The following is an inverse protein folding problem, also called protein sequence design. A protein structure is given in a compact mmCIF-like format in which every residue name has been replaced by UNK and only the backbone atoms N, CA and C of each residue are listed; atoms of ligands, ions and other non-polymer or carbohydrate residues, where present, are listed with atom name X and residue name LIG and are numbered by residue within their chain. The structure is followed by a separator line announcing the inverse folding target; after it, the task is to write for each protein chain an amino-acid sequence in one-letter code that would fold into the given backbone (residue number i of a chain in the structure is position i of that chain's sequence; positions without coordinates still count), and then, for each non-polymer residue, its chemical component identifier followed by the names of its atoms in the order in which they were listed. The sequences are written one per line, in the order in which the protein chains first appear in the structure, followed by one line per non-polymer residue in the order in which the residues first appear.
data_IF_205189420282
#
_entry.id   IF_205189420282
#
_cell.length_a   1.000
_cell.length_b   1.000
_cell.length_c   1.000
_cell.angle_alpha   90.00
_cell.angle_beta   90.00
_cell.angle_gamma   90.00
#
_symmetry.space_group_name_H-M   'P 1'
#
loop_
_entity.id
_entity.type
_entity.pdbx_description
1 polymer ?
#
# COMPACT_ATOMS: atom_id res chain seq x y z
N UNK A 1 -43.79 29.20 5.45
CA UNK A 1 -42.57 28.82 4.90
C UNK A 1 -41.31 28.55 5.22
N UNK A 2 -40.89 27.63 6.46
CA UNK A 2 -39.74 27.34 6.95
C UNK A 2 -38.35 27.60 5.93
N UNK A 3 -37.25 28.37 5.89
CA UNK A 3 -36.00 28.66 5.00
C UNK A 3 -35.86 26.86 5.72
N UNK A 4 -35.59 25.87 4.38
CA UNK A 4 -34.79 25.04 4.21
C UNK A 4 -33.67 24.99 5.21
N UNK A 5 -32.90 25.04 5.91
CA UNK A 5 -31.10 24.94 6.14
C UNK A 5 -30.91 23.89 5.17
N UNK A 6 -29.60 24.43 4.43
CA UNK A 6 -29.22 23.66 3.17
C UNK A 6 -28.54 22.39 3.72
N UNK A 7 -27.98 21.31 3.26
CA UNK A 7 -27.16 20.42 3.58
C UNK A 7 -26.11 20.48 4.04
N UNK A 8 -25.51 20.28 5.20
CA UNK A 8 -24.44 19.95 5.81
C UNK A 8 -23.48 19.04 5.30
N UNK A 9 -22.50 18.84 4.86
CA UNK A 9 -21.38 17.93 4.68
C UNK A 9 -20.42 18.75 5.51
N UNK A 10 -19.98 16.99 6.09
CA UNK A 10 -18.13 17.48 7.74
C UNK A 10 -17.59 15.81 7.13
N UNK A 11 -16.46 16.56 7.18
CA UNK A 11 -15.36 15.57 7.17
C UNK A 11 -14.13 15.51 7.99
N UNK A 12 -13.34 14.43 8.28
CA UNK A 12 -13.33 14.61 10.15
C UNK A 12 -12.05 13.37 10.56
N UNK A 13 -10.99 13.80 10.17
CA UNK A 13 -10.14 14.75 10.05
C UNK A 13 -10.25 15.20 8.27
N UNK A 14 -9.91 16.23 7.94
CA UNK A 14 -9.90 16.81 6.57
C UNK A 14 -8.92 17.14 6.17
N UNK A 15 -7.54 16.52 6.68
CA UNK A 15 -6.07 16.36 6.28
C UNK A 15 -5.91 14.81 7.33
N UNK A 16 -5.23 13.70 6.75
CA UNK A 16 -4.95 12.79 6.93
C UNK A 16 -4.07 12.17 6.01
N UNK A 17 -3.34 11.25 6.69
CA UNK A 17 -2.69 10.34 5.46
C UNK A 17 -3.36 9.07 5.03
N UNK A 18 -2.98 8.96 3.65
CA UNK A 18 -3.79 8.13 2.78
C UNK A 18 -4.04 7.13 3.09
N UNK A 19 -3.41 6.18 4.36
CA UNK A 19 -3.76 5.49 4.62
C UNK A 19 -4.72 5.31 6.55
N UNK A 20 -4.85 6.09 6.31
CA UNK A 20 -5.62 6.78 7.58
C UNK A 20 -7.29 7.06 7.49
N UNK A 21 -7.96 6.46 8.21
CA UNK A 21 -9.41 6.75 8.46
C UNK A 21 -9.99 7.88 8.82
N UNK A 22 -11.36 8.00 8.07
CA UNK A 22 -11.63 9.71 8.06
C UNK A 22 -13.50 9.41 7.91
N UNK A 23 -14.15 10.69 8.96
CA UNK A 23 -15.41 10.07 8.62
C UNK A 23 -16.24 11.12 7.85
N UNK A 24 -17.42 11.17 7.12
CA UNK A 24 -18.23 11.90 6.48
C UNK A 24 -19.78 11.79 6.77
N UNK A 25 -19.88 13.06 7.37
CA UNK A 25 -21.36 13.03 8.17
C UNK A 25 -21.97 14.48 6.73
N UNK A 26 -23.31 13.84 6.98
CA UNK A 26 -24.34 14.62 5.81
C UNK A 26 -25.27 14.95 6.83
N UNK A 27 -25.68 16.40 7.39
CA UNK A 27 -26.86 16.95 8.16
C UNK A 27 -27.75 17.73 7.05
N UNK A 28 -28.64 18.44 7.97
CA UNK A 28 -29.70 19.10 7.52
C UNK A 28 -30.63 18.33 5.99
N UNK A 29 -30.88 16.93 6.06
CA UNK A 29 -30.91 16.50 5.35
C UNK A 29 -33.09 16.15 5.28
N UNK A 30 -33.48 16.36 4.38
CA UNK A 30 -35.21 16.15 4.94
C UNK A 30 -35.02 14.96 5.47
N UNK A 31 -35.76 14.16 6.45
CA UNK A 31 -35.90 12.67 6.97
C UNK A 31 -36.62 11.62 6.20
N UNK A 32 -35.67 10.48 6.03
CA UNK A 32 -35.80 9.28 5.15
C UNK A 32 -35.88 9.96 4.04
N UNK A 33 -35.18 10.47 3.49
CA UNK A 33 -34.76 11.08 2.30
C UNK A 33 -33.39 10.36 1.60
N UNK A 34 -33.93 9.51 0.17
CA UNK A 34 -32.53 8.82 -0.41
C UNK A 34 -31.83 10.11 -1.08
N UNK A 35 -30.94 9.57 -0.60
CA UNK A 35 -29.06 10.19 -1.27
C UNK A 35 -28.10 10.10 -1.40
N UNK A 36 -27.19 10.18 -2.55
CA UNK A 36 -25.66 9.89 -3.00
C UNK A 36 -24.64 10.36 -2.38
N UNK A 37 -23.87 9.67 -2.00
CA UNK A 37 -22.63 10.32 -0.95
C UNK A 37 -21.68 9.74 -1.95
N UNK A 38 -20.70 11.02 -3.68
CA UNK A 38 -20.11 10.49 -4.40
C UNK A 38 -18.23 10.93 -3.60
N UNK A 39 -17.22 10.58 -4.19
CA UNK A 39 -16.67 10.63 -4.18
C UNK A 39 -15.76 11.06 -5.51
N UNK A 40 -14.69 11.73 -6.04
CA UNK A 40 -13.98 11.61 -7.34
C UNK A 40 -13.05 12.63 -7.21
N UNK A 41 -11.82 11.51 -7.88
CA UNK A 41 -10.54 12.39 -7.53
C UNK A 41 -9.64 12.18 -9.60
N UNK A 42 -9.34 13.58 -9.28
CA UNK A 42 -8.44 13.09 -10.67
C UNK A 42 -6.90 12.96 -10.53
N UNK A 43 -6.86 11.28 -11.00
CA UNK A 43 -5.35 11.03 -10.84
C UNK A 43 -4.08 11.76 -11.56
N UNK A 44 -3.06 11.92 -11.36
CA UNK A 44 -1.62 12.48 -11.96
C UNK A 44 -1.75 12.09 -13.58
N UNK A 45 -2.43 11.11 -13.97
CA UNK A 45 -2.24 10.43 -15.24
C UNK A 45 -3.42 11.08 -15.90
N UNK A 46 -4.34 12.06 -15.62
CA UNK A 46 -5.58 13.05 -15.61
C UNK A 46 -6.56 11.91 -15.78
N UNK A 47 -6.61 11.04 -15.47
CA UNK A 47 -7.75 9.69 -15.42
C UNK A 47 -8.82 10.20 -13.94
N UNK A 48 -9.91 10.14 -13.95
CA UNK A 48 -10.94 10.29 -13.24
C UNK A 48 -11.66 8.94 -12.67
N UNK A 49 -11.25 8.96 -11.42
CA UNK A 49 -11.95 8.41 -10.45
C UNK A 49 -13.07 8.20 -9.79
N UNK A 50 -13.71 7.78 -9.39
CA UNK A 50 -15.55 7.73 -8.69
C UNK A 50 -15.61 6.10 -7.75
N UNK A 51 -15.99 6.42 -7.02
CA UNK A 51 -16.59 5.70 -5.82
C UNK A 51 -18.03 6.55 -5.13
N UNK A 52 -19.21 5.52 -4.97
CA UNK A 52 -20.19 6.65 -4.43
C UNK A 52 -20.92 5.21 -3.73
N UNK A 53 -21.66 5.51 -2.62
CA UNK A 53 -22.84 5.23 -1.68
C UNK A 53 -24.32 5.16 -1.93
N UNK A 54 -25.59 4.81 -1.87
CA UNK A 54 -26.49 5.32 -1.79
C UNK A 54 -26.97 5.14 -0.25
N UNK A 55 -27.51 6.25 0.12
CA UNK A 55 -28.37 5.97 1.39
C UNK A 55 -29.71 7.12 1.80
N UNK A 56 -29.93 6.98 2.94
CA UNK A 56 -31.42 7.24 3.07
C UNK A 56 -31.18 7.83 4.69
N UNK A 57 -31.39 9.19 4.88
CA UNK A 57 -31.20 9.99 5.77
C UNK A 57 -32.00 9.39 7.37
N UNK A 58 -31.87 9.74 8.06
CA UNK A 58 -32.52 9.10 9.50
C UNK A 58 -33.49 10.10 9.63
N UNK A 59 -34.23 10.23 10.98
CA UNK A 59 -35.24 10.76 11.78
C UNK A 59 -34.67 12.18 11.84
N UNK A 60 -33.74 12.41 11.98
CA UNK A 60 -32.94 13.57 12.17
C UNK A 60 -32.40 14.27 10.95
N UNK A 61 -32.68 13.73 9.98
CA UNK A 61 -32.04 13.89 8.65
C UNK A 61 -30.50 14.15 8.67
N UNK A 62 -29.66 12.80 9.26
CA UNK A 62 -28.18 12.87 8.88
C UNK A 62 -27.74 11.34 8.05
N UNK A 63 -26.96 11.45 7.78
CA UNK A 63 -25.98 10.08 7.29
C UNK A 63 -24.79 10.13 7.50
N UNK A 64 -24.06 9.00 8.21
CA UNK A 64 -22.94 8.93 8.46
C UNK A 64 -22.26 7.77 7.55
N UNK A 65 -21.41 8.14 6.41
CA UNK A 65 -20.93 6.87 5.99
C UNK A 65 -19.87 5.91 6.92
N UNK A 66 -19.53 5.88 7.81
CA UNK A 66 -19.11 5.42 8.49
C UNK A 66 -20.51 4.17 9.27
N UNK A 67 -21.40 4.93 9.48
CA UNK A 67 -22.02 4.14 10.62
C UNK A 67 -23.37 3.83 10.05
N UNK A 68 -23.67 4.35 8.47
CA UNK A 68 -25.00 3.52 8.12
C UNK A 68 -24.76 2.72 6.72
N UNK A 69 -25.83 1.74 6.65
CA UNK A 69 -25.14 1.25 5.26
C UNK A 69 -25.82 1.96 3.75
N UNK A 70 -25.02 1.41 3.53
CA UNK A 70 -24.83 1.95 1.84
C UNK A 70 -25.62 0.82 1.12
N UNK A 71 -26.97 1.13 0.64
CA UNK A 71 -27.74 -0.18 -0.33
C UNK A 71 -26.85 0.14 -1.62
N UNK A 72 -26.22 0.42 -1.89
CA UNK A 72 -25.87 0.57 -3.69
C UNK A 72 -24.87 1.16 -3.73
N UNK A 73 -24.29 0.82 -5.12
CA UNK A 73 -23.28 1.59 -6.14
C UNK A 73 -22.24 1.18 -6.21
N UNK A 74 -20.78 1.73 -5.69
CA UNK A 74 -19.94 1.21 -6.01
C UNK A 74 -19.45 -0.04 -5.15
N UNK A 75 -19.92 0.21 -3.85
CA UNK A 75 -20.40 -0.53 -2.46
C UNK A 75 -21.10 -0.52 -1.40
N UNK A 76 -21.73 -1.97 -0.99
CA UNK A 76 -22.61 -2.07 -0.08
C UNK A 76 -22.11 -2.21 1.38
N UNK A 77 -23.07 -2.06 2.26
CA UNK A 77 -22.68 -2.58 3.54
C UNK A 77 -22.43 -1.25 4.72
N UNK A 78 -22.42 -1.35 5.48
CA UNK A 78 -21.38 -0.29 6.54
C UNK A 78 -19.82 -0.41 6.21
N UNK A 79 -19.54 0.68 5.71
CA UNK A 79 -18.23 0.61 5.16
C UNK A 79 -17.62 1.72 4.90
N UNK A 80 -16.80 2.46 6.40
CA UNK A 80 -16.52 4.07 6.24
C UNK A 80 -15.71 4.26 5.76
N UNK A 81 -14.63 3.72 4.92
CA UNK A 81 -13.57 3.61 3.94
C UNK A 81 -13.97 3.26 2.46
N UNK A 82 -15.68 3.40 2.35
CA UNK A 82 -15.99 2.57 0.95
C UNK A 82 -15.85 3.62 0.00
N UNK A 83 -15.95 4.59 0.09
CA UNK A 83 -15.92 6.24 -0.74
C UNK A 83 -14.36 6.17 -1.33
N UNK A 84 -13.50 5.85 -0.91
CA UNK A 84 -12.06 5.20 -1.09
C UNK A 84 -11.27 3.75 -2.11
N UNK A 85 -11.58 3.16 -1.04
CA UNK A 85 -11.42 1.58 -1.45
C UNK A 85 -12.04 1.14 -2.75
N UNK A 86 -13.45 1.39 -3.04
CA UNK A 86 -14.32 1.28 -3.65
C UNK A 86 -14.06 1.91 -5.50
N UNK A 87 -13.30 2.56 -5.47
CA UNK A 87 -13.12 3.85 -6.63
C UNK A 87 -12.88 2.77 -7.97
N UNK A 88 -13.56 3.51 -8.74
CA UNK A 88 -13.06 2.92 -10.27
C UNK A 88 -12.79 3.94 -11.25
N UNK A 89 -12.32 3.66 -12.35
CA UNK A 89 -12.20 4.63 -13.20
C UNK A 89 -13.76 4.87 -14.21
N UNK A 90 -14.03 6.54 -13.97
CA UNK A 90 -15.64 6.54 -14.74
C UNK A 90 -15.71 6.33 -16.04
N UNK A 91 -17.18 6.11 -16.16
CA UNK A 91 -17.59 5.47 -17.22
C UNK A 91 -16.98 6.15 -18.59
N UNK A 92 -16.27 5.34 -19.62
CA UNK A 92 -16.00 6.19 -21.15
C UNK A 92 -14.47 6.00 -20.45
N UNK A 93 -14.04 5.98 -19.45
CA UNK A 93 -12.17 5.92 -19.35
C UNK A 93 -11.86 4.86 -20.27
N UNK A 94 -10.67 5.12 -20.47
CA UNK A 94 -9.44 3.93 -21.26
C UNK A 94 -9.43 2.88 -19.74
N UNK A 95 -9.06 1.41 -21.13
CA UNK A 95 -8.91 0.24 -20.43
C UNK A 95 -7.80 -0.06 -19.87
N UNK A 96 -7.38 -0.80 -18.70
CA UNK A 96 -6.25 -1.49 -18.34
C UNK A 96 -5.77 -0.36 -16.79
N UNK A 97 -6.52 0.61 -16.51
CA UNK A 97 -6.04 1.89 -15.39
C UNK A 97 -5.45 1.25 -14.53
N UNK A 98 -4.64 1.57 -13.38
CA UNK A 98 -4.27 1.61 -12.38
C UNK A 98 -3.81 2.44 -11.87
N UNK A 99 -4.13 2.79 -10.39
CA UNK A 99 -4.26 4.22 -9.81
C UNK A 99 -2.45 4.43 -9.42
N UNK A 100 -2.01 5.04 -9.75
CA UNK A 100 -0.28 5.29 -9.07
C UNK A 100 -0.30 6.53 -8.37
N UNK A 101 0.47 6.88 -7.68
CA UNK A 101 1.18 7.92 -7.14
C UNK A 101 2.28 7.98 -7.37
N UNK A 102 2.78 9.03 -8.72
CA UNK A 102 4.09 9.65 -9.00
C UNK A 102 4.68 10.54 -8.39
N UNK A 103 3.97 11.72 -7.98
CA UNK A 103 4.54 12.66 -6.96
C UNK A 103 3.94 12.50 -5.50
N UNK A 104 4.74 11.84 -4.99
CA UNK A 104 4.60 11.43 -2.83
C UNK A 104 4.27 12.35 -2.68
N UNK A 105 4.93 13.67 -2.63
CA UNK A 105 5.41 14.89 -2.04
C UNK A 105 3.37 15.98 -2.45
N UNK A 106 2.96 15.49 -3.40
CA UNK A 106 1.75 15.82 -3.83
C UNK A 106 0.18 15.84 -3.01
N UNK A 107 -0.46 16.74 -3.28
CA UNK A 107 -1.76 16.47 -1.85
C UNK A 107 -2.29 15.39 -2.96
N UNK A 108 -3.08 14.31 -2.17
CA UNK A 108 -4.28 13.50 -3.01
C UNK A 108 -5.91 14.23 -2.51
N UNK A 109 -6.12 15.61 -3.63
CA UNK A 109 -7.46 15.97 -3.18
C UNK A 109 -8.90 15.15 -3.63
N UNK A 110 -9.50 14.67 -2.95
CA UNK A 110 -11.01 13.81 -2.76
C UNK A 110 -12.05 14.95 -2.59
N UNK A 111 -12.42 14.77 -3.86
CA UNK A 111 -13.87 16.17 -3.22
C UNK A 111 -15.05 14.63 -3.03
N UNK A 112 -15.68 15.14 -2.20
CA UNK A 112 -16.71 14.57 -1.75
C UNK A 112 -18.50 15.27 -1.79
N UNK A 113 -19.28 14.66 -2.59
CA UNK A 113 -20.69 15.51 -2.84
C UNK A 113 -21.43 14.79 -2.77
N UNK A 114 -22.41 15.51 -1.82
CA UNK A 114 -24.18 14.72 -1.37
C UNK A 114 -24.78 15.52 -2.91
N UNK A 115 -25.48 14.38 -3.56
CA UNK A 115 -26.97 14.55 -4.38
C UNK A 115 -28.16 13.98 -3.30
N UNK A 116 -29.25 13.98 -4.51
CA UNK A 116 -30.59 13.95 -3.94
C UNK A 116 -30.59 12.36 -4.79
N UNK A 117 -31.49 11.36 -4.33
CA UNK A 117 -31.77 10.74 -5.31
C UNK A 117 -30.73 9.52 -5.02
N UNK A 118 -31.31 8.12 -5.50
CA UNK A 118 -30.35 7.46 -6.07
C UNK A 118 -30.45 6.90 -7.94
N UNK A 119 -30.58 8.31 -8.52
CA UNK A 119 -30.32 8.37 -9.64
C UNK A 119 -28.85 8.56 -10.26
N UNK A 120 -28.68 8.38 -11.22
CA UNK A 120 -27.17 9.13 -11.82
C UNK A 120 -27.20 10.54 -11.87
N UNK A 121 -26.30 10.69 -10.84
CA UNK A 121 -25.72 12.31 -10.23
C UNK A 121 -24.67 12.91 -11.19
N UNK A 122 -24.57 12.51 -12.44
CA UNK A 122 -23.42 13.16 -13.21
C UNK A 122 -24.04 14.37 -14.14
N UNK A 123 -24.82 14.57 -14.17
CA UNK A 123 -25.39 15.91 -14.71
C UNK A 123 -26.28 16.66 -13.30
N UNK A 124 -26.05 16.11 -12.62
CA UNK A 124 -26.56 16.97 -11.72
C UNK A 124 -25.92 18.03 -10.61
N UNK A 125 -26.65 18.80 -9.90
CA UNK A 125 -25.88 19.89 -9.14
C UNK A 125 -25.37 19.00 -7.89
N UNK A 126 -24.82 18.94 -7.07
CA UNK A 126 -24.89 18.86 -5.92
C UNK A 126 -25.38 19.35 -4.93
N UNK A 127 -25.95 18.98 -3.79
CA UNK A 127 -26.48 19.49 -2.60
C UNK A 127 -25.44 20.30 -1.91
N UNK A 128 -24.47 19.46 -1.58
CA UNK A 128 -23.14 20.05 -1.22
C UNK A 128 -22.06 19.18 -1.84
N UNK A 129 -20.70 20.09 -1.23
CA UNK A 129 -19.52 19.68 -0.95
C UNK A 129 -18.18 19.73 -0.20
N UNK A 130 -17.49 18.69 -0.22
CA UNK A 130 -16.03 19.34 0.52
C UNK A 130 -15.47 18.57 0.07
N UNK A 131 -13.91 19.27 0.49
CA UNK A 131 -12.72 18.52 0.19
C UNK A 131 -11.55 18.06 0.71
N UNK A 132 -11.37 16.90 0.69
CA UNK A 132 -10.59 15.99 1.71
C UNK A 132 -9.71 15.99 0.78
N UNK A 133 -8.20 16.25 1.96
CA UNK A 133 -6.93 16.11 1.44
C UNK A 133 -6.13 15.16 2.17
N UNK A 134 -5.67 14.48 0.83
CA UNK A 134 -4.85 12.76 1.34
C UNK A 134 -3.53 12.75 1.26
N UNK A 135 -2.58 12.43 2.18
CA UNK A 135 -1.42 12.78 2.26
C UNK A 135 -0.54 11.38 1.96
N UNK A 136 0.50 11.42 0.94
CA UNK A 136 1.61 10.14 1.36
C UNK A 136 2.35 10.66 1.88
N UNK A 137 2.96 11.85 2.64
CA UNK A 137 3.90 12.31 2.79
C UNK A 137 3.35 12.90 3.96
N UNK A 138 3.56 12.91 4.84
CA UNK A 138 3.25 13.85 6.45
C UNK A 138 4.08 14.77 6.21
N UNK A 139 3.86 16.47 7.37
CA UNK A 139 4.60 17.25 7.76
C UNK A 139 6.07 16.47 7.83
N UNK A 140 7.37 17.53 7.83
CA UNK A 140 8.37 17.12 8.45
C UNK A 140 9.03 15.91 7.92
N UNK A 141 8.65 14.97 7.04
CA UNK A 141 9.49 13.85 6.56
C UNK A 141 9.94 14.34 5.49
N UNK A 142 11.28 13.64 5.46
CA UNK A 142 11.86 14.47 4.28
C UNK A 142 12.43 13.42 3.03
N UNK A 143 12.01 13.89 2.10
CA UNK A 143 12.50 13.38 0.88
C UNK A 143 14.10 13.17 0.06
N UNK A 144 15.33 12.18 0.31
CA UNK A 144 16.37 12.67 -0.27
C UNK A 144 16.56 11.82 -1.73
N UNK A 145 16.96 12.33 -2.40
CA UNK A 145 17.29 11.18 -3.75
C UNK A 145 18.80 10.92 -3.72
N UNK A 146 19.11 9.81 -3.68
CA UNK A 146 20.18 9.19 -3.71
C UNK A 146 20.16 8.48 -4.60
N UNK A 147 21.84 8.86 -5.30
CA UNK A 147 22.69 8.21 -6.23
C UNK A 147 24.11 7.92 -5.96
N UNK A 148 24.41 6.60 -5.64
CA UNK A 148 25.42 6.19 -4.79
C UNK A 148 26.11 4.80 -5.22
N UNK A 149 27.19 4.72 -5.61
CA UNK A 149 27.94 3.50 -6.22
C UNK A 149 26.77 2.42 -7.01
N UNK A 150 26.32 3.76 -8.22
CA UNK A 150 25.72 3.07 -9.14
C UNK A 150 24.24 2.66 -8.44
N UNK A 151 23.73 2.84 -7.75
CA UNK A 151 22.28 2.64 -7.38
C UNK A 151 21.38 3.97 -7.10
N UNK A 152 20.82 3.77 -7.50
CA UNK A 152 19.44 5.57 -7.67
C UNK A 152 18.81 4.93 -7.09
N UNK A 153 17.69 6.12 -6.05
CA UNK A 153 17.03 5.62 -5.22
C UNK A 153 15.92 7.05 -4.60
N UNK A 154 15.25 7.13 -3.79
CA UNK A 154 14.78 7.69 -3.25
C UNK A 154 14.74 7.32 -1.62
N UNK A 155 15.14 8.17 -0.40
CA UNK A 155 15.55 8.00 1.07
C UNK A 155 14.24 8.91 1.55
N UNK A 156 13.54 8.32 2.41
CA UNK A 156 12.07 8.82 3.24
C UNK A 156 13.18 8.82 4.85
N UNK A 157 13.35 9.88 5.50
CA UNK A 157 13.76 10.24 6.87
C UNK A 157 12.36 10.82 7.72
N UNK A 158 12.08 9.98 8.88
CA UNK A 158 11.05 10.82 9.79
C UNK A 158 11.38 11.70 10.01
N UNK A 159 10.77 12.59 10.61
CA UNK A 159 10.94 13.65 11.12
C UNK A 159 11.31 13.26 13.08
N UNK A 160 12.38 14.17 13.54
CA UNK A 160 13.07 13.86 14.38
C UNK A 160 14.48 13.66 14.70
N UNK A 161 14.82 13.52 16.03
CA UNK A 161 16.24 14.35 15.76
C UNK A 161 17.05 12.34 15.46
N UNK A 162 16.24 11.34 15.35
CA UNK A 162 16.64 9.83 15.22
C UNK A 162 17.69 9.22 16.26
N UNK A 163 18.67 8.36 15.57
CA UNK A 163 18.30 7.70 14.49
C UNK A 163 17.74 6.98 14.80
N UNK A 164 16.81 6.30 13.27
CA UNK A 164 15.59 5.74 12.59
C UNK A 164 16.10 4.01 12.62
N UNK A 165 15.53 3.13 12.86
CA UNK A 165 14.99 1.74 12.17
C UNK A 165 14.83 1.81 11.01
N UNK A 166 15.20 1.07 10.12
CA UNK A 166 15.56 1.42 8.53
C UNK A 166 15.15 0.39 7.97
N UNK A 167 14.28 0.41 6.29
CA UNK A 167 13.14 -0.27 6.25
C UNK A 167 14.17 -0.19 4.47
N UNK A 168 14.54 -1.25 3.79
CA UNK A 168 14.79 -0.96 2.05
C UNK A 168 14.13 -1.67 1.81
N UNK A 169 13.04 -0.96 0.89
CA UNK A 169 11.84 -1.33 0.30
C UNK A 169 12.39 -1.62 -1.50
N UNK A 170 11.60 -2.53 -1.85
CA UNK A 170 11.82 -3.34 -2.76
C UNK A 170 10.36 -3.64 -3.67
N UNK A 171 10.29 -3.48 -4.92
CA UNK A 171 8.90 -3.21 -5.48
C UNK A 171 8.75 -3.57 -6.67
N UNK A 172 8.34 -4.66 -7.65
CA UNK A 172 8.37 -5.39 -8.41
C UNK A 172 8.33 -4.77 -9.59
N UNK A 173 8.60 -5.90 -10.72
CA UNK A 173 9.08 -5.61 -12.34
C UNK A 173 8.75 -4.57 -13.11
N UNK A 174 7.66 -4.10 -12.70
CA UNK A 174 7.14 -2.42 -13.36
C UNK A 174 7.27 -1.23 -13.75
N UNK A 175 8.71 -1.67 -13.28
CA UNK A 175 9.69 -0.17 -13.19
C UNK A 175 9.50 1.13 -12.71
N UNK A 176 9.94 1.81 -12.65
CA UNK A 176 9.74 3.35 -12.19
C UNK A 176 10.28 3.27 -10.70
N UNK A 177 10.18 4.11 -10.01
CA UNK A 177 9.93 4.38 -8.73
C UNK A 177 8.35 4.30 -8.15
N UNK A 178 8.13 3.40 -7.56
CA UNK A 178 7.14 3.41 -6.18
C UNK A 178 7.21 4.12 -4.86
N UNK A 179 7.24 5.66 -4.96
CA UNK A 179 7.56 6.11 -3.68
C UNK A 179 6.78 5.92 -2.59
N UNK A 180 5.26 6.01 -2.36
CA UNK A 180 4.45 6.03 -1.68
C UNK A 180 4.29 5.15 -0.60
N UNK A 181 5.08 3.72 -0.61
CA UNK A 181 5.04 3.02 0.28
C UNK A 181 6.25 3.30 1.35
N UNK A 182 7.25 3.72 1.04
CA UNK A 182 8.62 4.20 1.47
C UNK A 182 7.98 5.37 2.14
N UNK A 183 7.44 6.24 1.58
CA UNK A 183 7.24 7.76 2.03
C UNK A 183 6.09 6.94 3.45
N UNK A 184 5.11 6.31 3.44
CA UNK A 184 3.82 6.20 4.74
C UNK A 184 4.64 5.48 5.34
N UNK A 185 5.80 4.68 5.29
CA UNK A 185 6.49 4.11 6.36
C UNK A 185 7.32 5.16 7.32
N UNK A 186 7.60 6.10 6.55
CA UNK A 186 8.71 7.22 7.02
C UNK A 186 7.77 7.94 7.88
N UNK A 187 6.18 8.03 7.62
CA UNK A 187 5.51 8.51 8.67
C UNK A 187 5.55 7.83 9.61
N UNK A 188 5.51 6.47 9.93
CA UNK A 188 5.59 5.41 11.04
C UNK A 188 6.92 5.35 11.47
N UNK A 189 7.47 6.44 11.40
CA UNK A 189 8.60 6.12 12.05
C UNK A 189 10.11 5.43 11.52
N UNK A 190 10.34 4.79 10.42
CA UNK A 190 10.77 4.30 9.72
C UNK A 190 11.70 5.17 8.73
N UNK A 191 13.10 4.67 8.59
CA UNK A 191 13.47 5.45 7.49
C UNK A 191 13.32 4.22 6.60
N UNK A 192 13.29 4.82 5.43
CA UNK A 192 12.81 4.20 4.25
C UNK A 192 13.57 4.55 2.76
N UNK A 193 14.04 3.80 2.50
CA UNK A 193 14.80 3.02 1.33
C UNK A 193 14.87 2.51 0.22
N UNK A 194 13.79 3.17 -0.52
CA UNK A 194 13.30 2.36 -2.08
C UNK A 194 14.80 2.80 -2.91
N UNK A 195 14.62 1.71 -3.69
CA UNK A 195 15.87 1.36 -4.86
C UNK A 195 15.50 0.99 -5.76
N UNK A 196 15.22 1.81 -6.65
CA UNK A 196 14.68 1.46 -8.45
C UNK A 196 15.76 0.41 -8.72
N UNK A 197 14.95 -0.61 -8.91
CA UNK A 197 15.14 -1.89 -9.39
C UNK A 197 15.56 -1.98 -11.24
N UNK A 198 14.99 -0.68 -11.54
CA UNK A 198 15.00 -0.42 -13.18
C UNK A 198 16.76 0.02 -13.69
N UNK A 199 17.48 0.50 -12.61
CA UNK A 199 19.07 0.46 -13.48
C UNK A 199 19.63 -1.13 -13.80
N UNK A 200 18.63 -2.41 -14.20
CA UNK A 200 19.61 -3.28 -14.57
C UNK A 200 19.93 -3.27 -15.99
N UNK A 201 19.63 -2.32 -16.84
CA UNK A 201 19.47 -2.32 -18.18
C UNK A 201 20.79 -2.61 -19.03
N UNK A 202 21.87 -2.41 -18.26
CA UNK A 202 23.23 -2.28 -19.00
C UNK A 202 24.50 -2.82 -18.14
N UNK A 203 24.18 -4.32 -17.53
CA UNK A 203 25.24 -4.68 -16.55
C UNK A 203 25.24 -6.11 -16.13
N UNK A 204 26.50 -6.91 -16.65
CA UNK A 204 26.77 -7.85 -16.24
C UNK A 204 26.62 -8.42 -14.92
N UNK A 205 26.55 -7.33 -13.90
CA UNK A 205 26.64 -7.69 -12.51
C UNK A 205 25.11 -7.84 -12.26
N UNK A 206 25.26 -9.34 -11.05
CA UNK A 206 23.48 -10.00 -10.79
C UNK A 206 23.09 -8.98 -10.01
N UNK A 207 21.49 -8.91 -10.09
CA UNK A 207 20.61 -8.36 -9.36
C UNK A 207 21.02 -8.14 -7.65
N UNK A 208 21.10 -9.42 -7.33
CA UNK A 208 21.97 -9.45 -5.75
C UNK A 208 22.84 -8.54 -5.46
N UNK A 209 23.67 -8.19 -6.05
CA UNK A 209 24.84 -7.81 -5.60
C UNK A 209 24.42 -5.78 -5.50
N UNK A 210 23.33 -5.27 -6.71
CA UNK A 210 22.92 -4.12 -6.23
C UNK A 210 21.71 -3.80 -4.73
N UNK A 211 21.51 -4.80 -4.84
CA UNK A 211 20.49 -5.30 -3.67
C UNK A 211 21.27 -5.08 -2.38
N UNK A 212 22.58 -5.72 -2.02
CA UNK A 212 23.80 -5.84 -1.33
C UNK A 212 23.89 -4.65 -0.59
N UNK A 213 24.25 -4.05 -2.28
CA UNK A 213 24.80 -2.50 -2.22
C UNK A 213 23.67 -1.31 -1.67
N UNK A 214 22.34 -1.69 -2.10
CA UNK A 214 21.61 -0.56 -1.09
C UNK A 214 21.26 -0.92 0.01
N UNK A 215 21.28 -2.32 0.72
CA UNK A 215 21.19 -2.54 2.19
C UNK A 215 22.39 -1.80 3.10
N UNK A 216 23.83 -1.82 2.38
CA UNK A 216 24.95 -0.90 2.81
C UNK A 216 24.90 0.63 2.67
N UNK A 217 24.23 0.98 1.72
CA UNK A 217 24.23 2.48 1.60
C UNK A 217 22.83 3.11 2.79
N UNK A 218 21.66 2.20 3.13
CA UNK A 218 20.93 2.30 3.62
C UNK A 218 21.41 2.03 5.75
N UNK A 219 22.22 1.06 5.49
CA UNK A 219 22.70 0.77 6.86
C UNK A 219 23.77 1.53 7.47
N UNK A 220 24.35 2.64 7.06
CA UNK A 220 25.61 3.43 6.36
C UNK A 220 25.17 4.16 6.89
N UNK A 221 23.97 4.79 6.99
CA UNK A 221 23.68 6.22 6.67
C UNK A 221 23.35 6.99 8.12
N UNK A 222 24.04 8.06 8.77
CA UNK A 222 23.59 8.89 9.73
C UNK A 222 22.75 9.11 10.74
N UNK A 223 21.50 8.39 10.05
CA UNK A 223 20.11 8.44 10.62
C UNK A 223 19.64 7.26 10.82
N UNK A 224 20.18 6.40 10.70
CA UNK A 224 19.77 5.00 10.41
C UNK A 224 20.58 3.97 11.62
N UNK A 225 19.67 3.09 12.43
CA UNK A 225 20.26 2.24 13.32
C UNK A 225 20.95 1.17 12.86
N UNK A 226 22.11 0.92 12.96
CA UNK A 226 22.76 -0.52 11.93
C UNK A 226 22.30 -1.28 11.77
N UNK A 227 22.28 -1.73 12.61
CA UNK A 227 21.61 -2.89 13.37
C UNK A 227 20.37 -3.70 13.48
N UNK A 228 19.47 -2.50 12.97
CA UNK A 228 17.67 -2.52 13.11
C UNK A 228 17.62 -2.48 11.44
N UNK A 229 17.49 -2.58 10.63
CA UNK A 229 17.59 -2.51 9.39
C UNK A 229 17.04 -3.43 8.69
N UNK A 230 15.53 -3.94 8.65
CA UNK A 230 14.30 -4.88 7.71
C UNK A 230 14.19 -4.69 6.44
N UNK A 231 13.97 -5.49 5.19
CA UNK A 231 13.91 -5.89 4.28
C UNK A 231 11.99 -5.88 3.93
N UNK A 232 11.41 -5.16 2.63
CA UNK A 232 9.83 -4.96 2.64
C UNK A 232 10.37 -5.41 0.83
N UNK A 233 9.64 -6.70 0.75
CA UNK A 233 9.54 -6.65 -0.74
C UNK A 233 8.11 -6.80 -1.62
N UNK A 234 7.72 -6.75 -2.96
CA UNK A 234 6.97 -7.05 -3.04
C UNK A 234 6.80 -7.53 -4.43
N UNK A 235 5.95 -8.44 -5.03
CA UNK A 235 6.07 -9.34 -6.07
C UNK A 235 7.36 -9.60 -6.60
N UNK A 236 8.22 -9.58 -7.51
CA UNK A 236 9.60 -9.79 -7.91
C UNK A 236 10.51 -8.67 -6.72
N UNK A 237 10.21 -7.95 -6.19
CA UNK A 237 11.13 -7.44 -5.09
C UNK A 237 11.10 -8.94 -3.50
N UNK A 238 10.12 -9.50 -3.61
CA UNK A 238 10.10 -10.81 -2.63
C UNK A 238 10.82 -11.67 -2.89
N UNK A 239 11.88 -11.47 -4.25
CA UNK A 239 12.67 -12.75 -4.75
C UNK A 239 13.86 -12.01 -4.47
N UNK A 240 13.98 -10.65 -5.03
CA UNK A 240 15.12 -10.16 -4.65
C UNK A 240 16.05 -9.91 -2.92
N UNK A 241 14.77 -9.48 -2.16
CA UNK A 241 14.50 -10.30 -0.20
C UNK A 241 15.01 -11.16 -0.12
N UNK A 242 14.44 -12.23 -0.56
CA UNK A 242 14.79 -14.13 0.09
C UNK A 242 16.22 -14.30 -0.74
N UNK A 243 16.60 -13.80 -1.89
CA UNK A 243 17.94 -14.06 -2.40
C UNK A 243 18.83 -13.37 -1.54
N UNK A 244 18.76 -12.05 -1.17
CA UNK A 244 19.50 -11.60 -0.02
C UNK A 244 19.96 -12.07 1.26
N UNK A 245 19.03 -12.48 1.52
CA UNK A 245 18.84 -13.03 2.98
C UNK A 245 19.41 -14.45 3.18
N UNK A 246 18.95 -15.15 2.08
CA UNK A 246 19.29 -16.70 2.08
C UNK A 246 20.91 -16.84 1.43
N UNK A 247 21.15 -16.53 0.52
CA UNK A 247 22.44 -16.26 -0.28
C UNK A 247 23.78 -15.36 0.61
N UNK A 248 23.69 -14.11 0.73
CA UNK A 248 24.36 -12.85 1.42
C UNK A 248 24.80 -13.36 2.76
N UNK A 249 26.47 -13.96 2.99
CA UNK A 249 26.93 -14.82 3.86
C UNK A 249 27.02 -12.93 5.28
N UNK A 250 27.26 -12.21 4.55
CA UNK A 250 27.84 -10.93 5.58
C UNK A 250 26.52 -9.77 5.68
N UNK A 251 25.69 -10.11 5.07
CA UNK A 251 24.25 -8.96 5.23
C UNK A 251 23.07 -10.01 6.18
N UNK A 252 22.68 -9.76 7.05
CA UNK A 252 21.72 -10.25 8.07
C UNK A 252 20.43 -9.21 8.58
N UNK A 253 19.60 -8.92 7.51
CA UNK A 253 17.98 -8.25 7.86
C UNK A 253 17.81 -8.45 9.61
N UNK A 254 17.39 -7.37 10.24
CA UNK A 254 16.70 -7.70 11.57
C UNK A 254 15.34 -8.81 11.14
N UNK A 255 14.61 -8.33 10.18
CA UNK A 255 13.10 -9.07 9.70
C UNK A 255 13.20 -9.13 7.81
N UNK A 256 12.21 -9.75 7.47
CA UNK A 256 12.09 -9.38 6.12
C UNK A 256 10.48 -9.55 5.71
N UNK A 257 9.84 -8.75 5.23
CA UNK A 257 8.23 -9.10 4.96
C UNK A 257 7.55 -8.89 3.58
N UNK A 258 7.26 -9.88 3.10
CA UNK A 258 7.26 -10.45 1.55
C UNK A 258 5.63 -10.19 1.33
N UNK A 259 5.21 -9.42 0.25
CA UNK A 259 4.44 -9.05 -0.46
C UNK A 259 3.98 -9.47 -1.39
N UNK A 260 2.56 -11.11 -1.66
CA UNK A 260 2.80 -11.47 -3.20
C UNK A 260 3.94 -12.42 -3.49
N UNK A 261 4.56 -13.23 -2.71
CA UNK A 261 5.47 -14.44 -2.68
C UNK A 261 5.83 -14.91 -3.85
N UNK A 262 7.42 -14.47 -4.54
CA UNK A 262 7.73 -15.22 -5.59
C UNK A 262 9.26 -15.50 -5.36
N UNK A 263 9.31 -16.85 -5.70
CA UNK A 263 10.76 -17.57 -5.40
C UNK A 263 10.82 -18.53 -6.78
N UNK A 264 12.24 -18.61 -6.95
CA UNK A 264 12.59 -18.84 -7.72
C UNK A 264 13.40 -20.67 -7.28
N UNK A 265 13.47 -21.72 -7.96
CA UNK A 265 13.95 -22.95 -7.46
C UNK A 265 15.57 -23.31 -6.32
N UNK A 266 15.87 -22.20 -6.93
CA UNK A 266 17.33 -21.77 -6.83
C UNK A 266 17.32 -21.14 -4.88
N UNK A 267 16.38 -20.35 -4.61
CA UNK A 267 16.16 -19.58 -3.41
C UNK A 267 15.26 -20.45 -2.69
N UNK A 268 14.73 -21.66 -3.19
CA UNK A 268 13.81 -22.36 -2.62
C UNK A 268 14.48 -23.46 -1.52
N UNK A 269 15.37 -24.32 -2.08
CA UNK A 269 16.43 -24.81 -1.57
C UNK A 269 17.63 -24.03 -0.40
N UNK A 270 17.48 -22.71 -0.46
CA UNK A 270 18.02 -21.98 0.41
C UNK A 270 17.86 -21.30 1.59
N UNK A 271 16.02 -20.92 0.91
CA UNK A 271 15.49 -20.08 2.02
C UNK A 271 15.69 -20.75 3.93
N UNK A 272 16.23 -22.08 3.91
CA UNK A 272 16.40 -22.58 5.34
C UNK A 272 17.51 -22.13 6.36
N UNK A 273 18.39 -21.11 4.80
CA UNK A 273 19.87 -20.26 5.69
C UNK A 273 19.39 -19.48 6.30
N UNK A 274 18.32 -18.76 6.15
CA UNK A 274 17.18 -17.25 6.70
C UNK A 274 17.23 -17.56 8.18
N UNK A 275 17.71 -16.70 8.85
CA UNK A 275 18.13 -16.27 10.33
C UNK A 275 17.44 -15.62 10.96
N UNK A 276 16.65 -14.59 10.18
CA UNK A 276 15.64 -13.78 10.85
C UNK A 276 13.64 -13.68 10.78
N UNK A 277 13.15 -13.30 11.37
CA UNK A 277 11.86 -13.24 11.34
C UNK A 277 11.27 -12.81 9.73
N UNK A 278 10.28 -13.85 9.64
CA UNK A 278 9.64 -13.39 8.20
C UNK A 278 7.94 -13.47 8.02
N UNK A 279 7.86 -12.45 7.45
CA UNK A 279 6.47 -12.15 7.85
C UNK A 279 5.77 -12.48 5.84
N UNK A 280 5.27 -13.23 5.64
CA UNK A 280 4.78 -14.00 3.93
C UNK A 280 3.23 -13.44 4.57
N UNK A 281 2.92 -12.39 3.22
CA UNK A 281 1.71 -12.39 2.91
C UNK A 281 0.59 -12.63 1.68
N UNK A 282 0.33 -13.03 1.66
CA UNK A 282 -0.85 -13.94 0.24
C UNK A 282 -1.99 -13.64 -0.19
N UNK A 283 -2.26 -13.45 -1.65
CA UNK A 283 -3.81 -13.26 -1.47
C UNK A 283 -4.24 -14.75 -2.35
N UNK A 284 -4.94 -15.26 -2.03
CA UNK A 284 -5.71 -16.76 -2.14
C UNK A 284 -6.07 -16.10 -3.75
N UNK A 285 -6.24 -15.51 -4.48
CA UNK A 285 -6.54 -15.00 -5.79
C UNK A 285 -5.85 -14.78 -6.45
N UNK A 286 -4.50 -15.11 -6.19
CA UNK A 286 -3.21 -13.81 -6.91
C UNK A 286 -3.10 -15.01 -8.44
N UNK A 287 -3.33 -14.17 -9.12
CA UNK A 287 -3.85 -14.46 -11.03
C UNK A 287 -2.33 -14.56 -11.75
N UNK A 288 -1.27 -14.04 -10.68
CA UNK A 288 -0.22 -13.21 -11.11
C UNK A 288 0.84 -14.62 -10.97
N UNK A 289 0.91 -14.83 -9.77
CA UNK A 289 1.87 -16.06 -9.66
C UNK A 289 1.39 -16.94 -8.25
N UNK A 290 1.55 -17.70 -7.87
CA UNK A 290 1.57 -18.82 -6.88
C UNK A 290 1.58 -18.99 -6.02
N UNK A 291 1.18 -17.73 -5.02
CA UNK A 291 1.77 -17.10 -4.23
C UNK A 291 1.18 -18.14 -2.72
N UNK A 292 0.41 -18.95 -2.28
CA UNK A 292 0.08 -19.49 -1.51
C UNK A 292 1.21 -21.09 -1.60
N UNK A 293 1.21 -20.98 -2.68
CA UNK A 293 2.08 -22.11 -3.07
C UNK A 293 3.34 -21.91 -2.37
N UNK A 294 4.22 -21.30 -3.03
CA UNK A 294 5.48 -20.68 -2.90
C UNK A 294 5.22 -20.70 -1.02
N UNK A 295 4.95 -19.98 -0.60
CA UNK A 295 4.69 -19.51 1.21
C UNK A 295 4.76 -21.49 1.76
N UNK A 296 4.26 -21.84 0.91
CA UNK A 296 4.25 -23.26 1.91
C UNK A 296 5.44 -23.94 1.83
N UNK A 297 5.75 -23.85 0.58
CA UNK A 297 7.23 -24.54 -0.08
C UNK A 297 8.49 -24.14 1.21
N UNK A 298 8.23 -22.43 1.36
CA UNK A 298 9.09 -21.66 2.17
C UNK A 298 9.20 -22.17 3.73
N UNK A 299 7.59 -22.16 4.62
CA UNK A 299 7.54 -22.88 5.06
C UNK A 299 8.08 -24.34 5.97
N UNK A 300 7.62 -25.15 4.73
CA UNK A 300 8.40 -26.31 4.27
C UNK A 300 9.90 -26.15 4.71
N UNK A 301 10.64 -26.11 3.61
CA UNK A 301 12.03 -25.62 3.85
C UNK A 301 12.40 -24.86 5.02
N UNK A 302 12.04 -24.09 5.76
CA UNK A 302 12.28 -23.36 7.31
C UNK A 302 12.29 -24.16 8.11
N UNK A 303 10.66 -25.43 8.45
CA UNK A 303 10.90 -26.60 9.16
C UNK A 303 11.69 -27.38 9.36
N UNK A 304 12.27 -28.03 7.86
CA UNK A 304 13.49 -28.75 7.50
C UNK A 304 14.61 -28.10 8.40
N UNK A 305 15.13 -27.15 8.30
CA UNK A 305 15.97 -26.40 9.23
C UNK A 305 15.70 -26.20 10.72
N UNK A 306 14.35 -26.36 10.89
CA UNK A 306 14.27 -26.23 12.25
C UNK A 306 13.91 -24.73 12.99
N UNK A 307 13.61 -24.03 11.76
CA UNK A 307 13.42 -22.64 12.01
C UNK A 307 11.92 -22.01 11.52
N UNK A 308 11.59 -23.30 11.84
CA UNK A 308 9.76 -22.36 11.27
C UNK A 308 8.94 -21.64 11.80
N UNK A 309 9.63 -21.30 13.19
CA UNK A 309 9.43 -20.06 13.97
C UNK A 309 9.85 -19.01 14.06
N UNK A 310 10.40 -18.74 12.85
CA UNK A 310 10.98 -17.48 12.35
C UNK A 310 9.47 -16.86 11.24
N UNK A 311 8.80 -17.86 11.16
CA UNK A 311 8.29 -17.64 9.74
C UNK A 311 6.39 -17.46 10.23
N UNK A 312 5.91 -15.90 9.80
CA UNK A 312 4.29 -16.07 10.13
C UNK A 312 3.94 -15.99 8.95
N UNK A 313 2.95 -16.47 8.09
CA UNK A 313 2.05 -16.36 6.81
C UNK A 313 0.77 -15.21 7.32
N UNK A 314 0.08 -14.88 6.39
CA UNK A 314 -1.07 -14.18 6.45
C UNK A 314 -1.39 -14.78 4.65
N UNK A 315 -2.54 -15.45 5.05
CA UNK A 315 -3.60 -15.78 3.77
C UNK A 315 -4.78 -14.88 3.92
N UNK A 316 -4.98 -14.05 2.64
CA UNK A 316 -6.11 -13.28 2.77
C UNK A 316 -6.93 -13.80 1.42
N UNK A 317 -8.22 -14.46 1.88
CA UNK A 317 -9.24 -14.80 0.91
C UNK A 317 -9.54 -14.02 -0.11
N UNK A 318 -9.80 -13.99 -1.41
CA UNK A 318 -10.02 -13.31 -2.43
C UNK A 318 -9.59 -12.38 -2.54
N UNK A 319 -8.46 -12.02 -2.44
CA UNK A 319 -7.39 -11.20 -2.84
C UNK A 319 -6.04 -11.33 -3.61
N UNK A 320 -6.30 -10.49 -4.16
CA UNK A 320 -5.44 -10.30 -5.60
C UNK A 320 -3.89 -10.23 -5.37
N UNK A 321 -2.53 -10.30 -6.20
CA UNK A 321 -1.33 -9.91 -6.01
C UNK A 321 -1.21 -8.97 -5.95
N UNK A 322 -1.59 -7.46 -5.82
CA UNK A 322 -1.27 -6.09 -5.89
C UNK A 322 -1.37 -6.12 -3.92
N UNK A 323 -1.54 -6.18 -3.12
CA UNK A 323 -1.58 -5.78 -1.67
C UNK A 323 -0.80 -4.70 -1.17
N UNK A 324 -1.68 -3.46 -1.96
CA UNK A 324 -1.05 -2.08 -2.22
C UNK A 324 -1.61 -1.70 -0.25
N UNK A 325 -0.82 -0.31 -0.08
CA UNK A 325 -1.23 0.22 1.32
C UNK A 325 -3.07 0.34 1.34
N UNK A 326 -3.67 0.88 2.54
CA UNK A 326 -4.73 0.83 2.87
C UNK A 326 -5.32 1.95 1.71
N UNK A 327 -7.27 1.27 1.68
CA UNK A 327 -7.49 2.28 1.07
C UNK A 327 -7.05 2.67 -0.78
N UNK A 328 -6.19 1.96 -1.33
CA UNK A 328 -5.82 2.00 -2.27
C UNK A 328 -6.96 1.13 -3.44
N UNK A 329 -7.56 1.87 -4.75
CA UNK A 329 -8.56 1.26 -5.24
C UNK A 329 -7.86 -0.04 -5.78
N UNK A 330 -9.11 -0.99 -6.10
CA UNK A 330 -8.71 -2.72 -6.54
C UNK A 330 -8.62 -2.61 -8.01
N UNK A 331 -8.13 -3.46 -8.69
CA UNK A 331 -7.97 -3.39 -10.18
C UNK A 331 -7.39 -4.39 -10.35
N UNK A 332 -8.56 -5.81 -10.92
CA UNK A 332 -8.66 -6.55 -10.88
C UNK A 332 -7.39 -6.85 -12.44
N UNK A 333 -7.42 -5.87 -13.35
CA UNK A 333 -6.93 -6.21 -14.26
C UNK A 333 -6.00 -4.71 -14.59
N UNK A 334 -5.04 -4.64 -15.23
CA UNK A 334 -4.71 -3.18 -15.26
C UNK A 334 -3.77 -3.50 -16.69
N UNK A 335 -2.83 -1.93 -17.49
CA UNK A 335 -2.11 -2.41 -18.00
C UNK A 335 -0.37 -2.19 -17.53
N UNK A 336 0.49 -3.19 -17.91
CA UNK A 336 2.07 -3.47 -17.32
C UNK A 336 2.84 -3.51 -18.62
N UNK A 337 3.96 -2.23 -18.51
CA UNK A 337 4.78 -2.15 -19.26
C UNK A 337 6.04 -3.65 -18.87
N UNK A 338 6.02 -4.51 -20.09
CA UNK A 338 7.24 -5.54 -20.05
C UNK A 338 8.42 -4.99 -19.62
N UNK A 339 8.85 -5.74 -18.44
CA UNK A 339 10.79 -5.00 -18.12
C UNK A 339 11.35 -5.27 -19.46
N UNK A 340 12.12 -4.23 -20.03
CA UNK A 340 13.47 -3.84 -21.08
C UNK A 340 12.84 -3.95 -22.49
N UNK A 341 11.51 -3.64 -22.35
CA UNK A 341 10.43 -3.64 -24.10
C UNK A 341 10.13 -2.45 -23.37
N UNK A 342 9.27 -2.37 -24.51
CA UNK A 342 8.01 -0.95 -24.80
C UNK A 342 6.74 -1.61 -24.64
N UNK A 343 7.09 -2.61 -24.79
CA UNK A 343 5.78 -3.19 -25.04
C UNK A 343 4.99 -3.53 -23.48
N UNK A 344 3.25 -3.00 -23.72
CA UNK A 344 2.30 -3.06 -22.61
C UNK A 344 1.57 -4.15 -22.98
N UNK A 345 1.65 -5.19 -21.74
CA UNK A 345 0.36 -6.07 -21.81
C UNK A 345 -0.46 -5.98 -20.88
N UNK A 346 -1.78 -6.52 -20.52
CA UNK A 346 -3.11 -6.25 -19.75
C UNK A 346 -2.49 -8.06 -18.72
N UNK A 347 -2.33 -7.27 -17.58
CA UNK A 347 -2.25 -8.02 -16.59
C UNK A 347 -2.98 -8.77 -15.79
N UNK A 348 -3.86 -10.14 -15.80
CA UNK A 348 -4.34 -9.77 -14.29
C UNK A 348 -3.99 -10.54 -13.31
N UNK A 349 -4.44 -9.19 -12.43
CA UNK A 349 -4.01 -9.25 -10.95
C UNK A 349 -4.32 -10.24 -9.94
N UNK A 350 -6.18 -10.41 -10.24
CA UNK A 350 -6.87 -11.26 -9.42
C UNK A 350 -7.37 -9.97 -8.35
N UNK A 351 -8.01 -11.07 -7.46
CA UNK A 351 -8.78 -10.41 -6.23
C UNK A 351 -10.06 -9.99 -6.42
N UNK A 352 -10.90 -9.74 -5.36
CA UNK A 352 -12.60 -9.41 -5.79
C UNK A 352 -12.31 -7.88 -4.48
N UNK A 353 -12.81 -6.70 -5.26
CA UNK A 353 -12.46 -5.86 -4.46
C UNK A 353 -12.67 -5.08 -3.26
N UNK A 354 -13.81 -5.99 -2.22
CA UNK A 354 -13.58 -5.82 -0.93
C UNK A 354 -12.74 -6.59 -0.29
N UNK A 355 -12.92 -8.16 -0.57
CA UNK A 355 -11.68 -8.78 0.20
C UNK A 355 -10.73 -8.13 -0.04
N UNK A 356 -9.90 -7.88 -1.18
CA UNK A 356 -8.56 -6.95 -1.25
C UNK A 356 -8.63 -6.15 -0.51
N UNK A 357 -9.63 -5.20 -0.30
CA UNK A 357 -9.34 -3.95 0.57
C UNK A 357 -9.35 -3.94 2.16
N UNK A 358 -9.99 -5.16 2.65
CA UNK A 358 -9.59 -5.62 3.49
C UNK A 358 -8.40 -6.45 4.03
N UNK A 359 -7.96 -6.78 3.26
CA UNK A 359 -6.20 -7.28 2.97
C UNK A 359 -5.28 -6.42 2.91
N UNK A 360 -5.82 -5.31 2.42
CA UNK A 360 -4.99 -3.58 2.43
C UNK A 360 -4.83 -3.34 3.55
N UNK A 361 -6.07 -3.15 4.17
CA UNK A 361 -5.83 -2.82 5.76
C UNK A 361 -5.40 -3.67 6.63
N UNK A 362 -5.47 -4.78 6.92
CA UNK A 362 -5.24 -5.84 7.67
C UNK A 362 -3.69 -6.10 7.59
N UNK A 363 -3.55 -6.44 6.34
CA UNK A 363 -1.68 -6.82 6.27
C UNK A 363 -0.58 -5.65 6.62
N UNK A 364 -1.56 -4.41 6.18
CA UNK A 364 -0.72 -2.77 6.63
C UNK A 364 -0.26 -3.06 8.26
N UNK A 365 -1.44 -2.40 8.83
CA UNK A 365 -1.62 -2.90 10.16
C UNK A 365 -0.77 -4.19 10.91
N UNK A 366 -0.32 -5.49 10.28
CA UNK A 366 0.36 -6.37 10.67
C UNK A 366 1.83 -6.17 9.86
N UNK A 367 1.62 -5.56 8.95
CA UNK A 367 3.58 -4.76 9.23
C UNK A 367 3.70 -4.13 9.69
N UNK A 368 3.16 -3.07 10.08
CA UNK A 368 3.94 -1.97 11.28
C UNK A 368 4.33 -2.55 12.24
N UNK A 369 2.82 -3.67 12.57
CA UNK A 369 3.40 -3.85 14.37
C UNK A 369 4.11 -5.13 14.19
N UNK A 370 4.90 -5.87 13.08
CA UNK A 370 5.46 -6.89 13.04
C UNK A 370 7.41 -6.06 12.89
N UNK A 371 6.82 -5.03 12.24
CA UNK A 371 8.14 -4.02 11.96
C UNK A 371 8.38 -3.64 13.54
N UNK A 372 7.65 -2.49 14.20
CA UNK A 372 8.05 -2.43 15.69
C UNK A 372 8.44 -3.57 16.46
N UNK A 373 8.05 -4.35 16.36
CA UNK A 373 8.27 -5.77 17.43
C UNK A 373 9.97 -6.18 17.10
N UNK A 374 10.29 -5.95 15.81
CA UNK A 374 11.74 -7.14 14.92
C UNK A 374 12.30 -5.29 14.79
N UNK A 375 12.12 -4.32 14.96
CA UNK A 375 13.49 -3.07 14.84
C UNK A 375 13.21 -2.32 15.94
N UNK A 376 12.22 -2.15 16.57
CA UNK A 376 12.14 -0.96 18.12
C UNK A 376 12.85 -1.98 19.32
N UNK A 377 11.40 -3.47 19.21
CA UNK A 377 11.62 -3.53 20.79
C UNK A 377 12.46 -5.29 20.89
N UNK A 378 13.58 -5.22 19.35
CA UNK A 378 14.57 -6.37 19.24
C UNK A 378 15.32 -5.99 20.24
N UNK A 379 15.81 -6.84 21.36
CA UNK A 379 17.13 -6.70 22.15
C UNK A 379 18.28 -6.26 21.62
N UNK A 380 18.86 -5.22 21.83
CA UNK A 380 20.43 -4.50 21.54
C UNK A 380 21.18 -5.65 21.93
N UNK A 381 21.84 -6.16 20.57
CA UNK A 381 22.85 -7.04 21.36
C UNK A 381 24.48 -6.60 21.88
N UNK A 382 23.87 -5.20 22.41
CA UNK A 382 25.41 -4.60 23.01
C UNK A 382 24.67 -4.95 24.56
N UNK A 383 23.77 -5.40 24.90
CA UNK A 383 23.08 -6.05 26.30
C UNK A 383 23.57 -7.16 27.06
N UNK A 384 25.17 -7.23 27.15
CA UNK A 384 25.46 -8.41 27.63
C UNK A 384 27.28 -7.85 28.14
N UNK A 385 26.59 -6.95 29.06
CA UNK A 385 27.91 -6.61 30.41
C UNK A 385 28.46 -8.11 31.24
#
# INVERSE_FOLDING_TARGET
MSQAVPPLLSDHPSRALVDEKFSVLVENLPPGCPVTIRSLYQSEDKDFWEAYGHYVSNHKGTVSVSEDISLGGTYTGKEAMGLLWSMRPIPGSRKGLRLRKKDTCALMLVTISVYSGHEDVRDQAPLASALVERWYMAPGVQRIKITDKGVRGTLFLPPGPGPFPAMLDLWGGGGGLQEYRAALLACRGFTSWLWNLMVLSDRITPAVCFVQTAFEIIRSHPQVIPDRVGIIGLSYGTLMTLSLAAECPTIKPSCIVCIGNVHSKLVEDKVGNIDCPMLLINGTDDQNWPTVEVASDIIKTMREAGKESLVTRLDYPDAGHLIEPPFSPHFRVANFMLHGTKKKVMMLWGGKTKPHADAQEDSWKKILSFLQLHLYDAPSLKAKL
#
